data_IF_499528767771
#
_entry.id   IF_499528767771
#
_cell.length_a   1.000
_cell.length_b   1.000
_cell.length_c   1.000
_cell.angle_alpha   90.00
_cell.angle_beta   90.00
_cell.angle_gamma   90.00
#
_symmetry.space_group_name_H-M   'P 1'
#
loop_
_entity.id
_entity.type
_entity.pdbx_description
1 polymer ?
#
# COMPACT_ATOMS: atom_id res chain seq x y z
N UNK A 1 25.64 9.62 7.63
CA UNK A 1 26.67 8.49 9.02
C UNK A 1 25.68 7.99 9.74
N UNK A 2 25.00 6.98 9.60
CA UNK A 2 23.86 6.23 10.82
C UNK A 2 25.03 5.97 11.98
N UNK A 3 23.88 5.83 13.26
CA UNK A 3 24.67 5.44 14.49
C UNK A 3 23.63 4.57 15.26
N UNK A 4 23.86 3.56 16.04
CA UNK A 4 23.23 2.55 16.28
C UNK A 4 22.12 3.65 17.62
N UNK A 5 20.78 3.47 17.83
CA UNK A 5 19.76 3.93 18.29
C UNK A 5 19.24 5.27 17.46
N UNK A 6 19.58 5.92 16.56
CA UNK A 6 19.19 6.85 15.72
C UNK A 6 18.19 6.18 15.22
N UNK A 7 16.74 6.75 15.42
CA UNK A 7 15.56 6.51 14.64
C UNK A 7 15.92 7.05 13.21
N UNK A 8 15.50 6.10 12.19
CA UNK A 8 15.38 6.14 11.09
C UNK A 8 14.32 6.27 9.96
N UNK A 9 13.17 5.40 10.66
CA UNK A 9 11.62 5.57 9.86
C UNK A 9 10.44 5.12 10.96
N UNK A 10 9.18 4.55 10.42
CA UNK A 10 7.88 4.16 11.34
C UNK A 10 7.30 3.11 10.77
N UNK A 11 6.74 2.13 11.36
CA UNK A 11 6.17 1.53 10.78
C UNK A 11 4.87 1.27 11.95
N UNK A 12 3.83 0.89 11.17
CA UNK A 12 2.61 0.75 11.66
C UNK A 12 2.26 -0.86 11.04
N UNK A 13 1.61 -1.44 12.05
CA UNK A 13 0.80 -3.21 11.71
C UNK A 13 -0.39 -3.29 11.60
N UNK A 14 -1.40 -3.01 11.03
CA UNK A 14 -3.34 -3.29 10.76
C UNK A 14 -3.49 -4.57 11.44
N UNK A 15 -4.40 -4.84 12.01
CA UNK A 15 -5.25 -6.26 12.03
C UNK A 15 -6.44 -6.01 12.16
N UNK A 16 -7.54 -7.44 11.91
CA UNK A 16 -8.36 -7.54 12.06
C UNK A 16 -9.31 -6.17 11.37
N UNK A 17 -10.28 -5.73 11.84
CA UNK A 17 -11.48 -4.48 11.40
C UNK A 17 -10.35 -3.41 10.91
N UNK A 18 -9.25 -2.39 11.43
CA UNK A 18 -8.60 -1.73 11.15
C UNK A 18 -7.93 -1.74 9.69
N UNK A 19 -7.30 -3.39 9.83
CA UNK A 19 -6.95 -3.37 8.22
C UNK A 19 -7.78 -3.53 7.33
N UNK A 20 -8.84 -3.99 7.56
CA UNK A 20 -10.20 -3.61 6.44
C UNK A 20 -10.64 -2.42 6.21
N UNK A 21 -10.83 -1.59 6.92
CA UNK A 21 -11.15 -0.39 7.10
C UNK A 21 -10.14 0.11 6.10
N UNK A 22 -8.89 0.23 6.33
CA UNK A 22 -7.72 0.48 5.60
C UNK A 22 -7.74 0.38 4.09
N UNK A 23 -7.66 -1.08 4.24
CA UNK A 23 -7.89 -1.38 2.98
C UNK A 23 -8.87 -1.11 1.90
N UNK A 24 -10.17 -1.15 2.58
CA UNK A 24 -11.30 -0.16 1.41
C UNK A 24 -10.89 1.04 1.42
N UNK A 25 -10.56 2.00 2.53
CA UNK A 25 -9.69 3.53 2.06
C UNK A 25 -9.03 3.33 0.81
N UNK A 26 -8.31 2.80 1.29
CA UNK A 26 -7.31 2.36 0.25
C UNK A 26 -7.51 2.30 -1.28
N UNK A 27 -8.47 1.31 -1.01
CA UNK A 27 -8.80 1.08 -3.28
C UNK A 27 -9.46 1.95 -3.05
N UNK A 28 -10.76 2.27 -2.84
CA UNK A 28 -11.90 3.40 -2.96
C UNK A 28 -11.49 5.16 -3.08
N UNK A 29 -10.90 5.09 -2.38
CA UNK A 29 -10.58 6.75 -2.16
C UNK A 29 -8.76 6.91 -2.87
N UNK A 30 -7.78 6.59 -1.78
CA UNK A 30 -6.55 6.94 -1.77
C UNK A 30 -6.05 6.56 -3.45
N UNK A 31 -5.95 5.00 -3.88
CA UNK A 31 -4.95 4.77 -5.00
C UNK A 31 -5.84 5.70 -6.29
N UNK A 32 -6.93 5.90 -6.57
CA UNK A 32 -7.49 6.53 -7.51
C UNK A 32 -6.81 8.21 -7.69
N UNK A 33 -6.74 8.80 -6.51
CA UNK A 33 -6.18 9.94 -6.19
C UNK A 33 -4.47 10.11 -6.47
N UNK A 34 -4.04 9.40 -7.04
CA UNK A 34 -2.57 9.02 -7.20
C UNK A 34 -2.91 9.86 -8.62
N UNK A 35 -1.42 10.93 -8.79
CA UNK A 35 -1.27 11.50 -10.17
C UNK A 35 -1.08 10.41 -11.05
N UNK A 36 -1.65 10.26 -12.34
CA UNK A 36 -1.09 9.48 -13.33
C UNK A 36 -1.75 7.94 -12.99
N UNK A 37 -2.60 7.96 -12.60
CA UNK A 37 -3.11 6.11 -12.04
C UNK A 37 -3.14 5.44 -12.89
N UNK A 38 -2.30 4.38 -13.93
CA UNK A 38 -3.10 3.22 -14.38
C UNK A 38 -3.26 2.14 -13.90
N UNK A 39 -3.39 2.40 -12.36
CA UNK A 39 -3.44 1.18 -11.62
C UNK A 39 -2.03 0.14 -11.66
N UNK A 40 -1.90 -0.22 -10.33
CA UNK A 40 -0.82 -1.13 -9.59
C UNK A 40 -0.37 -2.60 -10.06
N UNK A 41 0.95 -1.91 -10.50
CA UNK A 41 1.47 -3.56 -11.15
C UNK A 41 2.08 -4.68 -10.39
N UNK A 42 1.47 -5.75 -10.78
CA UNK A 42 1.22 -7.30 -10.52
C UNK A 42 2.76 -8.11 -10.38
N UNK A 43 3.66 -6.56 -10.26
CA UNK A 43 5.51 -7.31 -10.35
C UNK A 43 5.45 -7.31 -8.80
N UNK A 44 4.85 -6.95 -7.59
CA UNK A 44 4.99 -6.98 -6.22
C UNK A 44 4.96 -7.91 -5.38
N UNK A 45 4.63 -9.11 -6.02
CA UNK A 45 4.82 -10.41 -5.39
C UNK A 45 5.76 -11.42 -5.04
N UNK A 46 5.82 -12.11 -4.00
CA UNK A 46 6.78 -12.56 -3.24
C UNK A 46 7.62 -13.74 -3.65
N UNK A 47 6.26 -14.84 -4.28
CA UNK A 47 6.46 -16.05 -4.66
C UNK A 47 6.10 -17.12 -3.61
N UNK A 48 5.33 -16.05 -2.69
CA UNK A 48 4.83 -16.66 -1.24
C UNK A 48 3.61 -15.93 -0.88
N UNK A 49 2.65 -15.66 -1.87
CA UNK A 49 1.56 -14.47 -1.71
C UNK A 49 1.14 -13.51 -1.16
N UNK A 50 2.43 -12.82 -0.62
CA UNK A 50 2.44 -11.36 0.31
C UNK A 50 2.43 -10.74 -1.27
N UNK A 51 2.02 -9.31 -1.29
CA UNK A 51 2.24 -8.24 -2.08
C UNK A 51 2.84 -7.20 -1.35
N UNK A 52 4.20 -6.33 -1.98
CA UNK A 52 4.17 -5.02 -1.63
C UNK A 52 4.21 -4.08 -2.93
N UNK A 53 4.01 -2.64 -2.77
CA UNK A 53 3.85 -1.79 -3.44
C UNK A 53 4.12 -0.37 -2.81
N UNK A 54 5.12 0.40 -3.46
CA UNK A 54 5.43 1.58 -3.03
C UNK A 54 4.43 2.98 -3.71
N UNK A 55 3.86 3.70 -2.32
CA UNK A 55 3.07 5.04 -2.84
C UNK A 55 4.03 5.91 -2.65
N UNK A 56 4.69 6.74 -3.59
CA UNK A 56 5.24 8.08 -3.89
C UNK A 56 5.07 9.04 -2.78
N UNK A 57 3.34 9.24 -2.46
CA UNK A 57 3.45 10.90 -2.24
C UNK A 57 2.41 10.34 -1.14
N UNK A 58 2.18 10.28 0.21
CA UNK A 58 1.38 10.74 1.22
C UNK A 58 0.18 11.08 0.78
N UNK A 59 0.51 12.32 0.07
CA UNK A 59 -0.75 13.28 0.00
C UNK A 59 -2.14 12.68 -1.18
N UNK A 60 -2.24 11.58 -1.05
CA UNK A 60 -3.03 11.11 -1.71
C UNK A 60 -4.17 10.10 -1.00
N UNK A 61 -3.75 10.31 0.51
CA UNK A 61 -4.75 10.26 1.20
C UNK A 61 -5.51 11.37 2.17
N UNK A 62 -7.15 11.45 2.12
CA UNK A 62 -8.27 12.49 2.32
C UNK A 62 -7.70 13.08 3.79
N UNK A 63 -7.11 12.14 4.95
CA UNK A 63 -6.98 12.63 5.84
C UNK A 63 -5.42 13.61 5.95
N UNK A 64 -4.64 13.54 5.46
CA UNK A 64 -3.92 14.61 5.12
C UNK A 64 -4.11 15.45 4.92
N UNK A 65 -4.12 16.70 5.65
CA UNK A 65 -3.62 18.31 5.54
C UNK A 65 -2.36 18.61 4.89
N UNK A 66 -2.85 18.86 3.97
CA UNK A 66 -1.90 19.76 2.85
C UNK A 66 -0.74 20.66 3.36
N UNK A 67 -1.45 21.85 4.14
CA UNK A 67 -1.01 22.59 4.61
C UNK A 67 0.07 22.40 5.49
N UNK A 68 -0.31 21.67 6.39
CA UNK A 68 0.30 21.00 7.67
C UNK A 68 1.50 19.78 7.45
N UNK A 69 1.75 19.74 5.47
CA UNK A 69 2.67 18.82 5.15
C UNK A 69 3.93 19.85 4.34
N UNK A 70 5.26 19.35 5.42
CA UNK A 70 6.83 20.33 5.33
C UNK A 70 6.45 19.46 3.95
N UNK A 71 7.06 18.49 3.99
CA UNK A 71 7.95 17.42 2.66
C UNK A 71 7.33 16.44 2.16
N UNK A 72 6.77 15.95 0.83
CA UNK A 72 6.30 14.60 0.89
C UNK A 72 7.38 13.54 1.01
N UNK A 73 6.68 12.92 1.57
CA UNK A 73 7.45 11.37 1.32
C UNK A 73 6.59 10.22 1.44
N UNK A 74 7.39 9.13 0.71
CA UNK A 74 6.73 7.83 0.32
C UNK A 74 6.88 6.82 1.43
N UNK A 75 5.91 5.64 1.15
CA UNK A 75 5.70 4.72 1.89
C UNK A 75 5.45 3.10 1.20
N UNK A 76 6.22 2.68 1.88
CA UNK A 76 5.50 1.20 1.12
C UNK A 76 4.55 0.24 2.06
N UNK A 77 4.23 -0.08 1.54
CA UNK A 77 2.67 -1.45 1.83
C UNK A 77 2.62 -2.77 1.53
N UNK A 78 2.84 -3.40 2.35
CA UNK A 78 3.19 -4.97 2.32
C UNK A 78 1.75 -5.28 3.10
N UNK A 79 1.15 -6.29 1.93
CA UNK A 79 -0.20 -7.27 2.19
C UNK A 79 0.31 -8.61 2.47
N UNK A 80 -0.11 -8.58 3.51
CA UNK A 80 0.33 -10.39 3.98
C UNK A 80 -0.79 -11.20 3.94
N UNK A 81 -0.90 -12.16 2.94
CA UNK A 81 -2.07 -13.18 3.38
C UNK A 81 -1.71 -14.65 3.54
N UNK A 82 -2.34 -15.64 3.47
CA UNK A 82 -2.56 -16.55 3.30
C UNK A 82 -2.39 -17.65 2.60
N UNK A 83 -2.17 -16.90 1.29
CA UNK A 83 -2.01 -17.66 0.11
C UNK A 83 -0.50 -18.35 0.14
N UNK A 84 -0.60 -19.39 -0.58
CA UNK A 84 0.44 -20.00 -0.53
C UNK A 84 1.71 -20.15 -1.89
N UNK A 85 0.72 -19.13 -3.47
CA UNK A 85 1.31 -18.82 -4.41
C UNK A 85 0.52 -17.16 -5.00
N UNK A 86 1.55 -16.76 -5.96
CA UNK A 86 1.09 -15.00 -6.00
C UNK A 86 0.17 -15.12 -7.20
N UNK A 87 -0.18 -16.30 -7.77
CA UNK A 87 -1.81 -16.42 -8.50
C UNK A 87 -3.14 -16.70 -7.31
N UNK A 88 -3.30 -17.34 -6.16
CA UNK A 88 -4.30 -17.04 -5.34
C UNK A 88 -4.11 -15.87 -4.49
N UNK A 89 -3.03 -15.36 -4.11
CA UNK A 89 -3.02 -13.98 -3.31
C UNK A 89 -3.15 -12.68 -4.27
N UNK A 90 -3.16 -13.03 -5.94
CA UNK A 90 -3.51 -11.84 -6.71
C UNK A 90 -5.23 -11.91 -7.09
N UNK A 91 -5.70 -13.24 -7.37
CA UNK A 91 -6.69 -13.44 -7.07
C UNK A 91 -7.42 -12.62 -6.05
N UNK A 92 -7.55 -13.33 -5.04
CA UNK A 92 -8.08 -12.53 -3.88
C UNK A 92 -8.09 -11.21 -3.74
N UNK A 93 -6.78 -10.26 -4.18
CA UNK A 93 -7.31 -9.13 -4.08
C UNK A 93 -7.61 -8.36 -5.48
N UNK A 94 -7.48 -8.97 -6.50
CA UNK A 94 -8.65 -8.54 -7.39
C UNK A 94 -10.26 -8.64 -7.20
N UNK A 95 -10.64 -9.77 -5.88
CA UNK A 95 -11.60 -10.01 -5.96
C UNK A 95 -11.71 -9.33 -4.62
N UNK A 96 -10.98 -8.30 -3.50
CA UNK A 96 -11.30 -7.63 -3.04
C UNK A 96 -11.43 -5.70 -3.65
N UNK A 97 -11.18 -5.98 -4.96
CA UNK A 97 -11.13 -4.96 -6.35
C UNK A 97 -10.17 -3.77 -6.06
N UNK A 98 -8.92 -4.65 -5.69
CA UNK A 98 -7.77 -4.28 -5.64
C UNK A 98 -6.95 -3.79 -7.20
N UNK A 99 -6.89 -2.33 -7.46
CA UNK A 99 -6.96 -2.17 -8.91
C UNK A 99 -5.99 -1.97 -9.51
N UNK A 100 -5.09 -3.42 -10.18
CA UNK A 100 -4.34 -3.78 -10.51
C UNK A 100 -4.17 -3.43 -11.87
N UNK A 101 -2.91 -3.53 -12.84
CA UNK A 101 -2.98 -2.60 -14.11
C UNK A 101 -3.54 -3.69 -14.65
N UNK A 102 -4.20 -3.89 -15.98
CA UNK A 102 -4.18 -4.88 -16.81
C UNK A 102 -3.52 -4.66 -17.83
N UNK A 103 -2.92 -5.69 -18.19
CA UNK A 103 -1.53 -5.67 -19.52
C UNK A 103 -2.51 -5.82 -20.58
#
# INVERSE_FOLDING_TARGET
>A
KLRKGMPIGARVTLRRERMYEFLDRLIAVSLPRTRDFQGVKAKGFDGRGNFTFGIKEQIIYPEIDLDKVKNINGMDITIVTSAKTDEEAKALLEAFGFPFKKN
#
